data_IF_870857202100
#
_entry.id   IF_870857202100
#
_cell.length_a   1.000
_cell.length_b   1.000
_cell.length_c   1.000
_cell.angle_alpha   90.00
_cell.angle_beta   90.00
_cell.angle_gamma   90.00
#
_symmetry.space_group_name_H-M   'P 1'
#
loop_
_entity.id
_entity.type
_entity.pdbx_description
1 polymer ?
#
# COMPACT_ATOMS: atom_id res chain seq x y z
N UNK A 1 4.69 -25.87 -6.86
CA UNK A 1 4.16 -24.30 -6.00
C UNK A 1 5.48 -23.90 -5.72
N UNK A 2 5.44 -22.71 -6.45
CA UNK A 2 6.35 -21.27 -6.77
C UNK A 2 6.99 -20.60 -5.59
N UNK A 3 8.40 -21.01 -5.14
CA UNK A 3 9.08 -20.59 -4.00
C UNK A 3 8.57 -19.48 -3.60
N UNK A 4 7.95 -18.31 -4.65
CA UNK A 4 7.87 -17.43 -4.02
C UNK A 4 6.36 -17.56 -3.49
N UNK A 5 5.49 -18.49 -3.79
CA UNK A 5 4.01 -18.28 -2.97
C UNK A 5 4.61 -19.45 -1.24
N UNK A 6 5.26 -20.05 -0.98
CA UNK A 6 5.93 -20.46 -0.30
C UNK A 6 6.21 -19.22 0.87
N UNK A 7 7.25 -18.64 0.37
CA UNK A 7 7.02 -17.10 1.68
C UNK A 7 6.10 -16.77 1.87
N UNK A 8 5.23 -16.38 0.38
CA UNK A 8 4.05 -15.51 0.83
C UNK A 8 3.42 -16.13 2.13
N UNK A 9 3.18 -17.15 1.62
CA UNK A 9 2.11 -18.01 3.13
C UNK A 9 2.77 -18.85 4.01
N UNK A 10 4.33 -18.80 4.23
CA UNK A 10 4.84 -19.61 4.84
C UNK A 10 4.59 -18.53 6.78
N UNK A 11 4.20 -19.56 7.36
CA UNK A 11 4.23 -18.71 8.97
C UNK A 11 5.31 -19.18 9.39
N UNK A 12 6.74 -19.34 9.30
CA UNK A 12 8.20 -19.76 9.91
C UNK A 12 8.69 -18.05 9.36
N UNK A 13 9.11 -17.33 10.67
CA UNK A 13 10.14 -16.40 10.12
C UNK A 13 11.22 -16.44 9.08
N UNK A 14 11.69 -17.28 9.02
CA UNK A 14 12.58 -17.49 8.40
C UNK A 14 12.82 -18.14 6.97
N UNK A 15 11.40 -18.45 6.65
CA UNK A 15 11.13 -18.65 4.88
C UNK A 15 10.58 -16.92 4.83
N UNK A 16 9.42 -16.66 5.21
CA UNK A 16 8.74 -15.37 5.35
C UNK A 16 9.68 -14.33 4.93
N UNK A 17 10.71 -14.17 6.07
CA UNK A 17 11.99 -12.49 6.18
C UNK A 17 13.14 -13.28 4.95
N UNK A 18 12.84 -13.73 4.05
CA UNK A 18 13.98 -13.87 3.14
C UNK A 18 13.71 -12.35 2.17
N UNK A 19 14.77 -12.06 1.55
CA UNK A 19 14.69 -11.12 0.58
C UNK A 19 14.31 -11.36 -0.86
N UNK A 20 13.80 -10.69 -1.71
CA UNK A 20 13.52 -10.86 -3.14
C UNK A 20 14.72 -10.83 -4.04
N UNK A 21 15.81 -10.28 -3.44
CA UNK A 21 17.18 -10.58 -4.26
C UNK A 21 17.50 -11.97 -3.85
N UNK A 22 17.50 -12.59 -2.91
CA UNK A 22 17.77 -13.68 -2.59
C UNK A 22 17.07 -15.23 -3.10
N UNK A 23 15.91 -14.26 -3.56
CA UNK A 23 14.68 -15.71 -4.03
C UNK A 23 14.68 -15.63 -5.52
N UNK A 24 15.35 -14.38 -6.21
CA UNK A 24 15.88 -14.26 -7.68
C UNK A 24 17.04 -14.50 -7.96
N UNK A 25 18.09 -15.41 -7.12
CA UNK A 25 19.26 -15.50 -7.44
C UNK A 25 18.91 -16.25 -7.86
N UNK A 26 20.23 -16.42 -9.42
CA UNK A 26 20.67 -17.86 -9.85
C UNK A 26 19.59 -18.23 -10.71
N UNK A 27 18.01 -17.67 -10.59
CA UNK A 27 16.62 -18.00 -11.76
C UNK A 27 17.02 -17.50 -13.08
N UNK A 28 16.94 -18.52 -14.18
CA UNK A 28 17.36 -17.58 -15.37
C UNK A 28 15.83 -17.21 -15.78
N UNK A 29 15.87 -16.94 -16.97
CA UNK A 29 14.60 -15.62 -18.09
C UNK A 29 13.55 -16.55 -17.36
N UNK A 30 13.68 -18.03 -18.13
CA UNK A 30 12.31 -18.36 -17.93
C UNK A 30 11.70 -19.02 -16.87
N UNK A 31 12.81 -19.68 -15.48
CA UNK A 31 12.19 -19.62 -14.48
C UNK A 31 11.52 -18.37 -13.79
N UNK A 32 12.18 -17.58 -13.71
CA UNK A 32 11.54 -16.16 -13.23
C UNK A 32 9.87 -15.99 -14.35
N UNK A 33 9.77 -16.06 -15.13
CA UNK A 33 8.91 -15.77 -16.02
C UNK A 33 7.36 -16.87 -15.80
N UNK A 34 8.39 -17.93 -15.25
CA UNK A 34 7.22 -19.02 -14.78
C UNK A 34 6.84 -18.42 -13.06
N UNK A 35 7.64 -18.10 -12.44
CA UNK A 35 7.53 -17.58 -11.17
C UNK A 35 6.31 -16.35 -10.97
N UNK A 36 6.60 -15.48 -12.31
CA UNK A 36 5.94 -14.54 -12.09
C UNK A 36 4.60 -14.97 -12.38
N UNK A 37 4.31 -15.97 -13.41
CA UNK A 37 2.83 -16.43 -13.93
C UNK A 37 2.50 -17.37 -13.01
N UNK A 38 3.38 -18.19 -12.15
CA UNK A 38 2.26 -18.43 -10.64
C UNK A 38 2.20 -17.66 -9.85
N UNK A 39 3.00 -16.28 -9.60
CA UNK A 39 2.64 -15.58 -8.48
C UNK A 39 0.75 -14.61 -8.93
N UNK A 40 0.99 -14.51 -10.38
CA UNK A 40 0.02 -13.90 -11.26
C UNK A 40 -1.56 -14.60 -10.64
N UNK A 41 -1.30 -16.10 -10.83
CA UNK A 41 -2.67 -16.54 -10.88
C UNK A 41 -2.65 -16.71 -9.70
N UNK A 42 -2.11 -17.16 -8.61
CA UNK A 42 -1.86 -16.98 -7.46
C UNK A 42 -2.63 -15.34 -6.30
N UNK A 43 -2.32 -14.36 -6.82
CA UNK A 43 -2.97 -13.18 -6.30
C UNK A 43 -4.53 -13.08 -6.38
N UNK A 44 -4.78 -13.48 -7.80
CA UNK A 44 -6.15 -13.66 -8.59
C UNK A 44 -7.08 -14.64 -7.94
N UNK A 45 -6.30 -15.63 -7.31
CA UNK A 45 -7.15 -16.75 -6.06
C UNK A 45 -7.35 -16.56 -5.08
N UNK A 46 -6.30 -15.90 -4.19
CA UNK A 46 -6.13 -15.75 -2.66
C UNK A 46 -6.94 -14.75 -2.48
N UNK A 47 -7.90 -15.51 -0.95
CA UNK A 47 -9.07 -14.79 -0.51
C UNK A 47 -8.16 -13.83 0.88
N UNK A 48 -6.94 -14.25 0.97
CA UNK A 48 -6.05 -13.60 1.95
C UNK A 48 -5.56 -12.24 1.24
N UNK A 49 -6.02 -11.11 1.81
CA UNK A 49 -5.48 -9.55 1.45
C UNK A 49 -3.95 -9.55 1.74
N UNK A 50 -3.04 -9.53 2.39
CA UNK A 50 -2.09 -9.94 2.78
C UNK A 50 -1.26 -10.21 1.70
N UNK A 51 -1.50 -11.46 1.58
CA UNK A 51 -0.88 -12.40 0.34
C UNK A 51 -0.74 -12.19 -0.87
N UNK A 52 -2.14 -11.22 -1.11
CA UNK A 52 -2.67 -10.82 -2.47
C UNK A 52 -1.85 -9.57 -2.41
N UNK A 53 -2.22 -8.40 -1.81
CA UNK A 53 -0.62 -7.43 -2.27
C UNK A 53 0.81 -7.46 -2.17
N UNK A 54 1.00 -8.25 -0.94
CA UNK A 54 2.38 -9.15 -0.93
C UNK A 54 2.91 -9.63 -2.64
N UNK A 55 1.50 -10.54 -3.27
CA UNK A 55 2.49 -11.15 -4.38
C UNK A 55 2.43 -10.15 -5.45
N UNK A 56 1.42 -8.85 -5.61
CA UNK A 56 1.16 -7.86 -6.16
C UNK A 56 3.05 -7.15 -6.54
N UNK A 57 3.26 -6.91 -4.91
CA UNK A 57 4.74 -6.19 -4.86
C UNK A 57 5.75 -7.00 -5.40
N UNK A 58 6.04 -8.51 -5.18
CA UNK A 58 6.93 -9.15 -5.91
C UNK A 58 6.58 -9.35 -7.26
N UNK A 59 5.46 -9.22 -7.74
CA UNK A 59 5.21 -9.19 -9.47
C UNK A 59 6.04 -8.14 -10.11
N UNK A 60 5.82 -6.50 -9.48
CA UNK A 60 6.15 -5.77 -9.79
C UNK A 60 7.23 -5.09 -9.34
N UNK A 61 8.47 -5.53 -8.20
CA UNK A 61 9.40 -5.75 -8.16
C UNK A 61 10.81 -6.63 -9.12
N UNK A 62 9.62 -7.42 -9.10
CA UNK A 62 10.24 -8.86 -10.31
C UNK A 62 10.75 -7.99 -11.60
N UNK A 63 9.66 -7.59 -12.30
CA UNK A 63 9.32 -6.96 -13.48
C UNK A 63 10.45 -5.79 -13.51
N UNK A 64 10.40 -5.07 -12.47
CA UNK A 64 11.23 -3.66 -12.62
C UNK A 64 12.73 -4.32 -12.63
N UNK A 65 13.25 -4.88 -11.47
CA UNK A 65 14.56 -4.91 -11.09
C UNK A 65 15.15 -6.05 -11.55
N UNK A 66 14.37 -7.58 -11.73
CA UNK A 66 15.03 -8.78 -12.04
C UNK A 66 14.92 -9.19 -12.49
N UNK A 67 14.05 -9.37 -13.61
CA UNK A 67 13.74 -9.78 -15.01
C UNK A 67 14.48 -9.36 -15.97
N UNK A 68 14.32 -7.51 -15.87
CA UNK A 68 15.21 -6.85 -16.94
C UNK A 68 16.79 -7.33 -17.09
N UNK A 69 17.20 -7.54 -16.12
CA UNK A 69 18.67 -8.44 -15.90
C UNK A 69 18.83 -9.15 -16.76
N UNK A 70 17.83 -9.85 -17.12
CA UNK A 70 17.98 -11.65 -17.63
C UNK A 70 17.43 -11.34 -19.21
N UNK A 71 17.20 -10.23 -19.46
CA UNK A 71 16.98 -9.68 -21.00
C UNK A 71 17.87 -9.86 -21.85
N UNK A 72 17.95 -9.84 -23.28
CA UNK A 72 19.03 -9.22 -24.13
C UNK A 72 19.24 -7.75 -24.13
N UNK A 73 20.45 -7.35 -24.40
CA UNK A 73 20.71 -6.05 -24.23
C UNK A 73 20.27 -5.55 -25.13
N UNK A 74 19.35 -5.33 -26.31
CA UNK A 74 18.73 -5.03 -27.53
C UNK A 74 17.38 -5.19 -27.60
N UNK A 75 16.67 -5.81 -26.36
CA UNK A 75 15.77 -6.26 -26.30
C UNK A 75 14.53 -5.44 -25.45
N UNK A 76 14.61 -4.42 -26.09
CA UNK A 76 13.81 -2.99 -25.65
C UNK A 76 12.19 -2.78 -25.89
N UNK A 77 11.99 -3.60 -26.89
CA UNK A 77 10.57 -4.04 -27.18
C UNK A 77 9.58 -2.62 -27.48
N UNK A 78 7.94 -2.59 -27.85
CA UNK A 78 7.39 -1.71 -27.54
C UNK A 78 6.11 -1.84 -26.68
N UNK A 79 5.81 -0.76 -26.21
CA UNK A 79 4.80 -0.86 -25.56
C UNK A 79 3.52 -0.93 -26.16
N UNK A 80 2.91 -2.12 -25.60
CA UNK A 80 1.29 -2.37 -26.61
C UNK A 80 0.05 -0.75 -26.30
N UNK A 81 0.36 -0.35 -27.47
CA UNK A 81 -0.62 1.35 -26.89
C UNK A 81 -2.39 0.44 -26.03
N UNK A 82 -3.07 -0.94 -26.36
CA UNK A 82 -4.16 -0.65 -25.73
C UNK A 82 -3.59 -1.16 -24.11
N UNK A 83 -2.86 -1.93 -24.10
CA UNK A 83 -2.28 -2.09 -22.77
C UNK A 83 -1.98 -0.82 -21.76
N UNK A 84 -1.66 -0.13 -22.76
CA UNK A 84 -1.15 1.81 -21.95
C UNK A 84 -2.44 2.09 -21.96
N UNK A 85 -3.14 2.59 -22.52
CA UNK A 85 -4.69 2.88 -22.50
C UNK A 85 -5.53 2.39 -21.52
N UNK A 86 -5.60 1.09 -21.18
CA UNK A 86 -6.06 0.57 -20.04
C UNK A 86 -5.50 1.17 -18.53
N UNK A 87 -3.68 1.20 -18.70
CA UNK A 87 -3.25 2.14 -17.62
C UNK A 87 -3.62 2.98 -17.45
N UNK A 88 -3.72 4.59 -18.19
CA UNK A 88 -4.02 5.63 -18.00
C UNK A 88 -5.23 6.00 -17.38
N UNK A 89 -6.55 4.83 -17.87
CA UNK A 89 -7.59 4.95 -17.27
C UNK A 89 -7.83 4.03 -15.90
N UNK A 90 -6.60 3.90 -15.47
CA UNK A 90 -6.75 2.83 -14.26
C UNK A 90 -7.42 1.78 -14.09
N UNK A 91 -7.59 1.28 -15.25
CA UNK A 91 -7.85 -0.19 -15.36
C UNK A 91 -6.87 -1.35 -15.08
N UNK A 92 -6.25 -1.21 -14.35
CA UNK A 92 -4.97 -1.90 -14.03
C UNK A 92 -5.14 -3.49 -14.51
N UNK A 93 -6.25 -4.39 -14.06
CA UNK A 93 -6.57 -5.76 -14.63
C UNK A 93 -6.60 -6.06 -15.42
N UNK A 94 -7.08 -5.15 -16.20
CA UNK A 94 -7.03 -4.88 -18.36
C UNK A 94 -6.02 -5.20 -18.49
N UNK A 95 -4.72 -4.08 -17.80
CA UNK A 95 -3.47 -3.67 -18.74
C UNK A 95 -2.76 -4.53 -18.24
N UNK A 96 -2.92 -5.43 -16.81
CA UNK A 96 -2.08 -6.29 -16.82
C UNK A 96 -2.50 -7.73 -17.88
N UNK A 97 -3.53 -7.69 -17.86
CA UNK A 97 -3.91 -8.92 -18.89
C UNK A 97 -3.22 -8.76 -20.34
N UNK A 98 -3.46 -7.49 -21.40
CA UNK A 98 -3.13 -6.97 -22.29
C UNK A 98 -1.59 -7.39 -22.68
N UNK A 99 -0.86 -7.02 -21.32
CA UNK A 99 0.35 -6.98 -21.40
C UNK A 99 1.26 -8.11 -21.24
N UNK A 100 0.42 -9.43 -20.75
CA UNK A 100 0.13 -10.48 -20.50
C UNK A 100 0.59 -11.49 -21.69
N UNK A 101 -0.68 -10.96 -22.39
CA UNK A 101 -0.90 -11.19 -23.75
C UNK A 101 0.34 -11.03 -24.52
N UNK A 102 0.57 -9.53 -25.07
CA UNK A 102 1.53 -9.46 -25.55
C UNK A 102 3.41 -9.80 -25.30
N UNK A 103 3.32 -10.41 -24.09
CA UNK A 103 4.39 -10.53 -23.35
C UNK A 103 4.44 -12.36 -24.09
N UNK A 104 3.45 -13.04 -24.21
CA UNK A 104 3.26 -14.63 -24.22
C UNK A 104 3.43 -14.76 -26.00
N UNK A 105 2.80 -13.42 -26.78
CA UNK A 105 3.28 -13.59 -28.42
C UNK A 105 4.66 -13.47 -28.81
N UNK A 106 4.78 -12.31 -28.49
CA UNK A 106 6.17 -11.70 -28.94
C UNK A 106 7.37 -11.78 -28.09
N UNK A 107 7.68 -12.55 -26.69
CA UNK A 107 8.14 -12.87 -25.97
C UNK A 107 8.37 -11.55 -24.43
N UNK A 108 9.51 -12.08 -23.58
CA UNK A 108 9.22 -10.59 -22.83
C UNK A 108 10.23 -9.86 -23.35
N UNK A 109 10.47 -7.82 -22.90
CA UNK A 109 10.84 -6.94 -23.71
C UNK A 109 10.86 -5.68 -21.92
N UNK A 110 11.81 -5.31 -22.42
CA UNK A 110 11.58 -3.95 -21.49
C UNK A 110 10.96 -2.97 -20.73
N UNK A 111 10.22 -3.12 -22.45
CA UNK A 111 9.25 -1.90 -22.52
C UNK A 111 7.80 -3.16 -21.60
N UNK A 112 7.73 -3.80 -22.05
CA UNK A 112 6.74 -4.47 -21.77
C UNK A 112 6.50 -4.79 -20.00
N UNK A 113 8.05 -5.13 -20.02
CA UNK A 113 8.61 -5.42 -18.22
C UNK A 113 8.10 -4.18 -16.99
N UNK A 114 8.41 -2.58 -17.77
CA UNK A 114 7.96 -1.96 -17.11
C UNK A 114 6.77 -1.83 -17.35
N UNK A 115 5.97 -1.73 -18.12
CA UNK A 115 4.55 -2.10 -18.12
C UNK A 115 3.73 -2.54 -17.26
N UNK A 116 3.90 -3.82 -17.00
CA UNK A 116 3.62 -4.71 -16.16
C UNK A 116 4.10 -4.49 -14.53
N UNK A 117 4.97 -3.95 -14.66
CA UNK A 117 6.14 -3.41 -13.03
C UNK A 117 4.88 -2.45 -12.45
N UNK A 118 4.46 -1.60 -13.72
CA UNK A 118 3.98 -0.46 -12.94
C UNK A 118 2.20 -0.51 -12.55
N UNK A 119 2.10 -1.93 -13.79
CA UNK A 119 0.53 -1.84 -13.47
C UNK A 119 0.48 -2.71 -11.98
N UNK A 120 1.38 -3.65 -11.61
CA UNK A 120 0.93 -4.53 -10.77
C UNK A 120 0.98 -3.31 -9.26
N UNK A 121 2.19 -2.48 -9.50
CA UNK A 121 2.17 -1.63 -8.61
C UNK A 121 1.07 -0.85 -8.13
N UNK A 122 0.47 -0.31 -9.48
CA UNK A 122 -0.92 0.54 -9.12
C UNK A 122 -1.70 -0.37 -8.45
N UNK A 123 -1.99 -1.63 -8.90
CA UNK A 123 -2.82 -2.65 -8.92
C UNK A 123 -2.63 -2.64 -7.49
N UNK A 124 -1.10 -3.02 -6.84
CA UNK A 124 -1.74 -3.51 -5.35
C UNK A 124 -2.10 -2.22 -4.34
N UNK A 125 -1.76 -0.44 -4.55
CA UNK A 125 -2.08 0.69 -4.24
C UNK A 125 -3.42 0.56 -4.25
N UNK A 126 -4.08 0.29 -5.25
CA UNK A 126 -5.87 0.53 -6.12
C UNK A 126 -6.01 -0.52 -4.58
N UNK A 127 -5.52 -2.08 -4.54
CA UNK A 127 -6.60 -2.79 -3.66
C UNK A 127 -5.89 -2.45 -1.67
N UNK A 128 -4.84 -1.99 -1.42
CA UNK A 128 -4.56 -1.19 -0.04
C UNK A 128 -5.71 -0.08 -0.23
N UNK A 129 -6.19 0.85 -0.71
CA UNK A 129 -6.70 1.59 -0.90
C UNK A 129 -8.34 1.53 -0.46
N UNK A 130 -8.85 0.49 -1.41
CA UNK A 130 -10.00 -0.25 -1.32
C UNK A 130 -10.76 -0.48 0.15
N UNK A 131 -9.40 -1.71 0.54
CA UNK A 131 -9.43 -2.18 2.03
C UNK A 131 -9.50 -0.93 2.93
N UNK A 132 -8.84 -0.20 2.86
CA UNK A 132 -9.04 1.18 3.58
C UNK A 132 -10.62 1.92 3.84
N UNK A 133 -11.06 2.57 2.13
CA UNK A 133 -12.33 2.51 2.34
C UNK A 133 -13.00 1.87 3.28
N UNK A 134 -13.10 0.23 2.55
CA UNK A 134 -14.15 -0.52 3.09
C UNK A 134 -13.90 -0.51 4.60
N UNK A 135 -13.10 -0.76 5.33
CA UNK A 135 -12.84 -1.23 6.77
C UNK A 135 -13.11 0.81 7.33
N UNK A 136 -13.38 1.91 6.69
CA UNK A 136 -13.42 3.26 7.33
C UNK A 136 -15.16 3.24 7.22
N UNK A 137 -15.76 2.36 6.24
CA UNK A 137 -17.09 2.62 5.84
C UNK A 137 -17.96 1.56 6.72
N UNK A 138 -17.46 0.75 6.78
CA UNK A 138 -17.97 -0.74 8.01
C UNK A 138 -18.49 -0.29 9.08
N UNK A 139 -17.53 0.62 10.01
CA UNK A 139 -17.92 1.37 11.20
C UNK A 139 -19.17 1.86 11.57
N UNK A 140 -19.70 1.50 12.11
CA UNK A 140 -21.13 2.06 12.05
C UNK A 140 -21.28 3.61 12.82
N UNK A 141 -20.08 4.13 13.48
CA UNK A 141 -19.38 5.32 14.04
C UNK A 141 -19.18 6.24 12.68
N UNK A 142 -18.79 5.76 11.21
CA UNK A 142 -17.37 6.70 10.66
C UNK A 142 -18.75 6.70 9.40
N UNK A 143 -20.00 5.93 9.23
CA UNK A 143 -20.84 6.08 8.36
C UNK A 143 -21.77 7.43 8.16
N UNK A 144 -21.53 8.37 9.14
CA UNK A 144 -21.72 9.85 9.19
C UNK A 144 -21.00 10.74 7.73
N UNK A 145 -19.30 10.03 8.10
CA UNK A 145 -18.64 10.96 7.17
C UNK A 145 -18.73 10.93 5.23
N UNK A 146 -19.45 9.67 5.10
CA UNK A 146 -19.92 9.48 3.85
C UNK A 146 -21.01 9.80 3.25
N UNK A 147 -22.37 10.41 4.21
CA UNK A 147 -23.47 10.66 3.89
C UNK A 147 -23.66 12.22 3.64
N UNK A 148 -23.99 12.14 2.05
CA UNK A 148 -24.45 13.30 1.38
C UNK A 148 -25.43 13.80 2.15
N UNK A 149 -25.87 14.56 2.86
CA UNK A 149 -27.21 15.06 3.62
C UNK A 149 -26.95 16.37 3.43
N UNK A 150 -28.57 17.09 4.34
CA UNK A 150 -28.31 18.17 4.50
C UNK A 150 -27.36 18.62 5.75
N UNK A 151 -26.60 19.90 5.98
CA UNK A 151 -25.93 20.31 6.75
C UNK A 151 -26.02 20.27 8.17
N UNK A 152 -27.59 20.55 8.15
CA UNK A 152 -28.33 20.18 9.77
C UNK A 152 -28.24 18.82 9.67
N UNK A 153 -28.58 17.79 9.38
CA UNK A 153 -28.11 16.42 9.33
C UNK A 153 -26.90 15.67 9.71
N UNK A 154 -25.77 16.65 9.84
CA UNK A 154 -24.61 16.49 10.39
C UNK A 154 -24.31 16.59 12.19
N UNK A 155 -24.05 15.04 12.30
CA UNK A 155 -23.90 14.94 13.74
C UNK A 155 -23.26 15.91 14.59
N UNK A 156 -22.27 16.53 13.71
CA UNK A 156 -21.00 17.24 14.50
C UNK A 156 -21.82 18.68 14.87
N UNK A 157 -21.82 19.18 15.97
CA UNK A 157 -22.14 20.57 16.79
C UNK A 157 -21.28 21.33 17.55
N UNK A 158 -20.47 22.77 17.08
CA UNK A 158 -19.76 23.60 17.46
C UNK A 158 -20.12 23.41 19.37
N UNK A 159 -19.11 24.03 20.21
CA UNK A 159 -20.04 24.11 21.51
C UNK A 159 -20.05 25.75 21.52
N UNK A 160 -21.46 25.82 21.84
CA UNK A 160 -22.25 26.69 22.26
C UNK A 160 -21.24 28.20 22.85
N UNK A 161 -20.31 28.00 23.86
CA UNK A 161 -19.72 28.45 23.91
C UNK A 161 -18.86 29.03 23.35
N UNK A 162 -18.19 28.48 21.85
CA UNK A 162 -17.63 29.19 21.17
C UNK A 162 -18.30 30.26 20.51
N UNK A 163 -19.36 30.34 20.40
CA UNK A 163 -20.46 30.75 19.58
C UNK A 163 -20.96 32.26 20.49
N UNK A 164 -20.54 32.43 21.38
CA UNK A 164 -20.26 33.53 22.64
C UNK A 164 -19.01 34.19 22.73
N UNK A 165 -19.38 35.85 22.90
CA UNK A 165 -18.71 36.83 23.11
C UNK A 165 -18.72 37.27 24.38
N UNK A 166 -17.91 37.41 25.71
CA UNK A 166 -18.01 37.24 27.07
C UNK A 166 -17.48 39.16 27.29
N UNK A 167 -18.18 40.13 27.08
CA UNK A 167 -18.02 41.36 27.10
C UNK A 167 -17.67 42.15 25.47
N UNK A 168 -16.53 42.71 25.91
CA UNK A 168 -15.82 44.04 24.29
C UNK A 168 -15.21 42.95 23.67
N UNK A 169 -14.66 41.33 24.06
CA UNK A 169 -13.06 40.94 23.08
C UNK A 169 -13.56 40.30 22.21
N UNK A 170 -12.88 39.34 21.87
CA UNK A 170 -13.25 38.50 20.35
C UNK A 170 -13.85 36.82 21.04
N UNK A 171 -14.21 36.64 20.42
CA UNK A 171 -14.51 35.28 20.71
C UNK A 171 -13.44 33.99 21.00
N UNK A 172 -14.16 33.24 22.12
CA UNK A 172 -12.57 32.07 22.25
C UNK A 172 -12.25 31.20 21.25
N UNK A 173 -10.74 31.14 21.62
CA UNK A 173 -9.92 30.69 20.68
C UNK A 173 -9.48 29.20 21.42
N UNK A 174 -10.06 28.52 20.87
CA UNK A 174 -9.88 26.88 20.46
C UNK A 174 -8.21 27.10 20.84
N UNK A 175 -7.49 25.84 21.66
CA UNK A 175 -5.52 25.73 21.32
C UNK A 175 -5.90 24.12 22.03
N UNK A 176 -5.63 23.57 20.88
CA UNK A 176 -5.20 21.95 20.54
C UNK A 176 -3.47 21.88 21.63
N UNK A 177 -3.56 21.39 22.32
CA UNK A 177 -1.91 20.96 22.84
C UNK A 177 -1.90 19.30 22.66
N UNK A 178 -1.13 18.82 21.58
CA UNK A 178 -1.28 17.59 21.56
C UNK A 178 0.16 16.74 21.51
N UNK A 179 0.76 15.66 22.59
CA UNK A 179 1.86 14.98 22.20
C UNK A 179 2.46 14.50 21.21
N UNK A 180 3.74 14.45 21.05
CA UNK A 180 4.32 13.86 19.38
C UNK A 180 4.37 12.41 19.64
N UNK A 181 3.63 11.65 18.84
CA UNK A 181 4.13 10.42 18.59
C UNK A 181 5.65 10.22 18.18
N UNK A 182 6.12 9.34 19.07
CA UNK A 182 7.57 8.61 19.17
C UNK A 182 7.46 7.36 18.64
N UNK A 183 7.67 6.84 17.80
CA UNK A 183 7.92 5.32 17.95
C UNK A 183 9.59 4.48 17.89
N UNK A 184 9.54 3.92 18.60
CA UNK A 184 10.79 2.72 19.61
C UNK A 184 11.03 1.41 18.54
N UNK A 185 9.90 1.96 18.34
CA UNK A 185 9.45 0.22 16.92
C UNK A 185 9.06 0.74 15.93
N UNK A 186 9.10 0.16 14.58
CA UNK A 186 7.96 0.51 13.62
C UNK A 186 8.23 -0.94 12.44
N UNK A 187 6.83 -1.10 12.02
CA UNK A 187 6.51 -2.05 11.13
C UNK A 187 6.69 -2.00 9.81
N UNK A 188 7.65 -1.04 9.56
CA UNK A 188 8.11 -0.37 7.84
C UNK A 188 7.34 0.04 7.47
N UNK A 189 5.68 0.20 7.53
CA UNK A 189 4.58 -0.37 6.64
C UNK A 189 3.51 0.02 7.94
N UNK A 190 2.70 1.20 7.21
CA UNK A 190 1.59 2.12 8.17
C UNK A 190 1.07 0.44 9.04
N UNK A 191 0.72 0.83 10.53
CA UNK A 191 0.10 -0.71 11.31
C UNK A 191 -0.99 -0.27 11.08
N UNK A 192 -1.85 0.95 10.20
CA UNK A 192 -3.83 0.57 9.46
C UNK A 192 -3.48 -0.62 8.56
N UNK A 193 -2.47 -0.48 7.63
CA UNK A 193 -2.39 -1.46 6.94
C UNK A 193 -2.53 -2.81 7.22
N UNK A 194 -1.67 -3.76 8.05
CA UNK A 194 -1.50 -4.37 8.57
C UNK A 194 -2.81 -4.91 9.32
N UNK A 195 -3.62 -4.16 10.34
CA UNK A 195 -4.40 -3.77 10.59
C UNK A 195 -6.21 -4.12 9.88
N UNK A 196 -5.45 -3.47 8.62
CA UNK A 196 -7.09 -3.83 7.94
C UNK A 196 -6.63 -4.96 6.80
N UNK A 197 -6.10 -6.03 7.01
CA UNK A 197 -5.53 -7.23 6.41
C UNK A 197 -6.18 -8.13 7.23
N UNK A 198 -5.71 -9.08 6.39
CA UNK A 198 -5.69 -10.62 7.16
C UNK A 198 -4.13 -11.07 7.62
N UNK A 199 -3.43 -10.21 8.59
CA UNK A 199 -2.13 -10.19 8.95
C UNK A 199 -1.71 -9.06 10.21
N UNK A 200 -2.46 -8.96 11.12
CA UNK A 200 -2.46 -7.58 12.50
C UNK A 200 -1.26 -7.94 13.01
N UNK A 201 -0.90 -9.29 13.31
CA UNK A 201 0.36 -9.00 13.86
C UNK A 201 1.47 -8.48 13.29
N UNK A 202 1.68 -8.46 12.34
CA UNK A 202 2.99 -7.67 11.07
C UNK A 202 2.45 -5.67 11.97
N UNK A 203 1.22 -5.25 12.68
CA UNK A 203 1.04 -4.01 12.73
C UNK A 203 1.90 -4.01 14.46
N UNK A 204 2.52 -4.79 14.63
CA UNK A 204 3.09 -4.84 16.46
C UNK A 204 4.36 -3.87 16.34
N UNK A 205 3.81 -3.04 16.61
CA UNK A 205 4.57 -1.62 17.35
C UNK A 205 4.68 -1.00 18.49
N UNK A 206 5.77 -0.26 19.14
CA UNK A 206 5.76 0.30 20.51
C UNK A 206 6.21 1.46 20.18
N UNK A 207 4.89 2.22 20.58
CA UNK A 207 4.78 3.94 20.29
C UNK A 207 4.69 4.44 21.89
N UNK A 208 4.95 5.39 22.26
CA UNK A 208 4.40 6.52 23.02
C UNK A 208 4.21 8.00 22.85
N UNK A 209 3.56 8.84 23.62
CA UNK A 209 3.29 10.17 23.25
C UNK A 209 4.32 11.07 23.75
N UNK A 210 5.43 12.08 24.05
CA UNK A 210 5.63 12.68 24.10
C UNK A 210 5.71 14.19 24.23
N UNK A 211 6.24 14.87 25.20
CA UNK A 211 6.22 16.19 25.19
C UNK A 211 7.57 16.82 24.91
N UNK A 212 7.62 17.86 24.32
CA UNK A 212 9.07 18.17 23.90
C UNK A 212 9.07 19.95 24.21
N UNK A 213 10.86 19.82 24.74
CA UNK A 213 11.41 21.37 25.19
C UNK A 213 12.17 21.77 24.65
N UNK A 214 12.60 22.78 24.24
CA UNK A 214 13.92 23.23 23.61
C UNK A 214 14.95 23.23 24.62
N UNK A 215 16.06 22.34 24.86
CA UNK A 215 16.85 23.05 26.33
C UNK A 215 17.51 24.02 26.12
N UNK A 216 17.94 24.57 27.37
CA UNK A 216 18.20 25.79 27.98
C UNK A 216 16.98 27.42 27.26
N UNK A 217 15.78 26.87 26.83
CA UNK A 217 14.50 28.08 26.53
C UNK A 217 13.42 27.20 27.42
N UNK A 218 12.66 26.29 27.56
CA UNK A 218 11.82 25.66 28.25
C UNK A 218 12.08 24.69 29.73
N UNK A 219 11.44 25.81 30.46
CA UNK A 219 11.87 24.72 32.21
C UNK A 219 11.54 23.21 32.25
N UNK A 220 10.28 22.62 31.63
CA UNK A 220 9.66 21.50 31.31
C UNK A 220 9.53 21.57 29.96
N UNK A 221 9.52 20.17 29.48
CA UNK A 221 8.50 19.66 27.94
C UNK A 221 6.86 20.07 27.93
N UNK A 222 6.80 20.26 27.12
CA UNK A 222 5.10 20.18 26.92
C UNK A 222 4.67 19.58 25.63
N UNK A 223 3.42 19.42 25.39
CA UNK A 223 2.46 19.49 24.31
C UNK A 223 3.07 20.90 23.47
N UNK A 224 3.39 20.84 21.89
CA UNK A 224 3.84 22.12 21.45
C UNK A 224 2.44 22.95 21.19
#
# INVERSE_FOLDING_TARGET
MSRFVDVITSDKDDLRHQSLDALCEGATLAELSDHCRELDEFRRRSENLYHRVRALFFLSAIYRFHLPKRLPVDNTGLVPFDAYEHLLERRFQEAIDSFLTHQQDQGPSDAVASGLAEAYHQLAFQTLADQVRRSVRTVRGNQWMFRIGHPDDHPLRVRKELLSIEGVGPFPILSEKTSVRMDFSHSAWSDIFFLGMDFPEGARVLNVSVDLGVRGRDDVPRPP
#
